data_IF_335384250781
#
_entry.id   IF_335384250781
#
_cell.length_a   1.000
_cell.length_b   1.000
_cell.length_c   1.000
_cell.angle_alpha   90.00
_cell.angle_beta   90.00
_cell.angle_gamma   90.00
#
_symmetry.space_group_name_H-M   'P 1'
#
loop_
_entity.id
_entity.type
_entity.pdbx_description
1 polymer ?
#
# COMPACT_ATOMS: atom_id res chain seq x y z
N UNK A 1 -17.14 22.65 -15.93
CA UNK A 1 -17.13 20.97 -15.62
C UNK A 1 -17.78 19.67 -16.71
N UNK A 2 -16.55 18.68 -16.98
CA UNK A 2 -16.61 17.72 -18.12
C UNK A 2 -18.28 17.46 -17.50
N UNK A 3 -19.28 16.82 -18.81
CA UNK A 3 -20.13 16.09 -18.60
C UNK A 3 -20.21 15.06 -17.55
N UNK A 4 -20.93 14.11 -16.99
CA UNK A 4 -20.66 13.10 -16.32
C UNK A 4 -20.49 11.97 -17.26
N UNK A 5 -21.02 11.85 -18.28
CA UNK A 5 -20.54 11.25 -19.53
C UNK A 5 -19.44 10.87 -20.04
N UNK A 6 -18.76 11.97 -20.55
CA UNK A 6 -17.44 12.40 -20.49
C UNK A 6 -16.28 12.23 -19.68
N UNK A 7 -16.59 12.16 -18.54
CA UNK A 7 -15.71 11.59 -17.38
C UNK A 7 -15.82 10.32 -17.42
N UNK A 8 -16.73 9.40 -17.16
CA UNK A 8 -17.31 8.24 -17.24
C UNK A 8 -16.14 7.35 -18.25
N UNK A 9 -15.99 8.10 -19.29
CA UNK A 9 -15.40 7.67 -20.91
C UNK A 9 -14.16 7.50 -20.37
N UNK A 10 -13.21 9.12 -19.77
CA UNK A 10 -12.33 9.03 -19.68
C UNK A 10 -11.43 7.80 -18.34
N UNK A 11 -12.32 7.16 -17.45
CA UNK A 11 -12.31 6.59 -16.23
C UNK A 11 -12.63 5.12 -17.14
N UNK A 12 -13.39 4.68 -18.00
CA UNK A 12 -13.06 3.25 -18.56
C UNK A 12 -11.61 3.22 -19.37
N UNK A 13 -11.45 4.53 -20.09
CA UNK A 13 -10.25 4.25 -20.55
C UNK A 13 -8.60 4.28 -20.16
N UNK A 14 -8.73 5.05 -18.72
CA UNK A 14 -7.70 5.01 -17.76
C UNK A 14 -7.28 4.07 -17.06
N UNK A 15 -8.87 3.50 -16.90
CA UNK A 15 -8.93 2.46 -15.22
C UNK A 15 -7.48 1.34 -15.63
N UNK A 16 -7.98 0.17 -16.58
CA UNK A 16 -6.70 -0.61 -17.19
C UNK A 16 -5.10 0.38 -16.88
N UNK A 17 -4.67 1.40 -17.63
CA UNK A 17 -3.61 1.46 -17.06
C UNK A 17 -2.75 2.16 -16.12
N UNK A 18 -3.75 2.60 -15.12
CA UNK A 18 -3.34 3.16 -13.62
C UNK A 18 -3.89 2.08 -12.75
N UNK A 19 -4.08 0.51 -13.32
CA UNK A 19 -4.49 -0.58 -12.40
C UNK A 19 -3.33 -1.20 -13.12
N UNK A 20 -2.75 -1.76 -14.18
CA UNK A 20 -1.65 -1.84 -14.34
C UNK A 20 -0.24 -1.55 -13.53
N UNK A 21 -0.28 -0.14 -13.36
CA UNK A 21 0.81 0.85 -12.84
C UNK A 21 0.39 0.27 -11.25
N UNK A 22 -0.29 -0.26 -10.75
CA UNK A 22 -0.59 -0.18 -9.21
C UNK A 22 -0.44 -1.67 -9.00
N UNK A 23 -0.50 -2.92 -9.67
CA UNK A 23 -0.14 -3.54 -9.72
C UNK A 23 1.53 -3.86 -9.98
N UNK A 24 1.92 -3.33 -10.89
CA UNK A 24 3.43 -3.65 -11.30
C UNK A 24 4.19 -2.91 -10.35
N UNK A 25 3.61 -1.58 -9.79
CA UNK A 25 4.02 -0.57 -8.16
C UNK A 25 4.48 -1.63 -6.85
N UNK A 26 3.12 -2.63 -7.02
CA UNK A 26 3.44 -3.67 -5.63
C UNK A 26 3.93 -4.95 -6.19
N UNK A 27 4.54 -5.54 -7.32
CA UNK A 27 4.79 -6.64 -7.86
C UNK A 27 6.53 -6.02 -8.30
N UNK A 28 6.83 -5.17 -8.28
CA UNK A 28 8.34 -5.10 -8.73
C UNK A 28 9.00 -4.63 -6.69
N UNK A 29 8.23 -4.03 -6.29
CA UNK A 29 8.58 -3.54 -4.64
C UNK A 29 9.03 -5.33 -4.20
N UNK A 30 8.03 -6.17 -4.20
CA UNK A 30 8.08 -7.45 -3.86
C UNK A 30 9.50 -7.84 -4.27
N UNK A 31 9.66 -7.94 -5.34
CA UNK A 31 10.53 -8.58 -6.67
C UNK A 31 11.65 -7.58 -6.30
N UNK A 32 11.96 -6.93 -5.87
CA UNK A 32 13.43 -6.28 -5.32
C UNK A 32 13.76 -6.62 -4.44
N UNK A 33 13.01 -6.49 -3.00
CA UNK A 33 13.07 -7.59 -1.66
C UNK A 33 13.34 -9.39 -2.19
N UNK A 34 12.70 -9.62 -2.84
CA UNK A 34 12.82 -11.19 -3.27
C UNK A 34 14.21 -11.25 -3.65
N UNK A 35 14.49 -10.38 -4.90
CA UNK A 35 15.84 -11.14 -5.15
C UNK A 35 17.22 -10.30 -4.94
N UNK A 36 17.02 -9.85 -3.90
CA UNK A 36 18.36 -9.13 -3.01
C UNK A 36 18.33 -10.26 -1.68
N UNK A 37 16.89 -10.50 -1.60
CA UNK A 37 17.20 -12.01 -0.45
C UNK A 37 17.49 -13.67 -1.18
N UNK A 38 17.48 -13.50 -2.56
CA UNK A 38 17.63 -14.97 -3.42
C UNK A 38 19.01 -14.64 -3.79
N UNK A 39 19.48 -13.73 -4.25
CA UNK A 39 20.77 -13.68 -5.29
C UNK A 39 21.84 -13.27 -4.18
N UNK A 40 21.90 -13.47 -3.14
CA UNK A 40 23.40 -13.00 -2.30
C UNK A 40 23.86 -15.02 -1.77
N UNK A 41 25.03 -15.01 -3.00
CA UNK A 41 25.79 -15.79 -2.66
C UNK A 41 26.11 -16.50 -1.37
N UNK A 42 26.54 -15.30 -0.37
CA UNK A 42 26.85 -15.94 0.59
C UNK A 42 25.88 -14.68 1.72
N UNK A 43 24.93 -15.53 2.25
CA UNK A 43 24.58 -14.99 3.42
C UNK A 43 25.07 -14.58 4.60
N UNK A 44 24.98 -13.31 5.15
CA UNK A 44 25.47 -12.98 6.60
C UNK A 44 24.29 -13.72 7.56
N UNK A 45 25.26 -13.98 8.70
CA UNK A 45 24.34 -14.61 9.92
C UNK A 45 23.59 -13.33 10.32
N UNK A 46 22.81 -13.55 11.19
CA UNK A 46 21.84 -12.44 11.77
C UNK A 46 22.63 -11.77 12.70
N UNK A 47 22.64 -10.30 12.54
CA UNK A 47 24.14 -10.20 13.96
C UNK A 47 25.31 -9.81 13.21
N UNK A 48 26.12 -10.42 11.91
CA UNK A 48 26.95 -10.39 11.80
C UNK A 48 26.94 -8.98 10.67
N UNK A 49 26.62 -7.97 11.39
CA UNK A 49 27.23 -6.46 10.66
C UNK A 49 28.40 -6.57 9.61
N UNK A 50 29.96 -6.99 10.00
CA UNK A 50 30.78 -7.20 9.45
C UNK A 50 30.56 -8.20 7.88
N UNK A 51 30.28 -8.97 7.94
CA UNK A 51 30.23 -10.28 7.17
C UNK A 51 29.03 -9.07 6.44
N UNK A 52 28.03 -8.63 7.04
CA UNK A 52 27.19 -8.00 5.85
C UNK A 52 27.93 -6.65 5.18
N UNK A 53 28.25 -6.00 5.93
CA UNK A 53 29.35 -5.09 4.65
C UNK A 53 30.26 -5.19 3.79
N UNK A 54 30.87 -6.49 4.21
CA UNK A 54 31.56 -7.50 3.07
C UNK A 54 30.70 -7.59 2.07
N UNK A 55 29.65 -8.21 2.04
CA UNK A 55 28.86 -8.58 1.02
C UNK A 55 28.32 -7.62 0.68
N UNK A 56 27.64 -6.49 1.40
CA UNK A 56 27.86 -5.33 0.04
C UNK A 56 28.56 -4.39 -0.79
N UNK A 57 29.79 -4.51 -0.41
CA UNK A 57 30.84 -4.13 -1.54
C UNK A 57 31.09 -5.32 -2.37
N UNK A 58 31.26 -6.75 -2.03
CA UNK A 58 31.25 -7.75 -2.62
C UNK A 58 30.10 -7.75 -3.95
N UNK A 59 29.26 -7.72 -3.34
CA UNK A 59 28.15 -7.83 -4.18
C UNK A 59 26.91 -6.72 -4.35
N UNK A 60 27.70 -5.50 -4.60
CA UNK A 60 27.45 -4.55 -4.47
C UNK A 60 26.43 -4.28 -5.77
N UNK A 61 27.01 -4.78 -7.03
CA UNK A 61 25.83 -5.22 -8.30
C UNK A 61 24.38 -5.41 -7.66
N UNK A 62 24.63 -7.12 -7.16
CA UNK A 62 23.49 -7.34 -6.77
C UNK A 62 22.58 -6.30 -5.57
N UNK A 63 23.27 -5.48 -5.05
CA UNK A 63 22.41 -4.46 -3.74
C UNK A 63 21.87 -3.40 -4.63
N UNK A 64 22.58 -2.69 -5.86
CA UNK A 64 21.78 -2.18 -6.74
C UNK A 64 21.03 -2.21 -7.28
N UNK A 65 20.79 -3.61 -7.89
CA UNK A 65 19.58 -3.77 -8.98
C UNK A 65 18.70 -4.36 -8.21
N UNK A 66 18.95 -4.40 -6.45
CA UNK A 66 17.81 -4.88 -5.31
C UNK A 66 17.42 -3.56 -5.02
N UNK A 67 17.61 -2.52 -5.23
CA UNK A 67 17.17 -1.23 -4.69
C UNK A 67 16.78 -0.73 -6.07
N UNK A 68 17.54 -0.84 -7.30
CA UNK A 68 16.56 -0.17 -8.54
C UNK A 68 15.20 -0.05 -8.64
N UNK A 69 15.13 -1.87 -8.52
CA UNK A 69 13.52 -2.48 -8.78
C UNK A 69 12.28 -1.81 -8.04
N UNK A 70 12.65 -1.81 -6.78
CA UNK A 70 11.21 -1.29 -5.61
C UNK A 70 11.45 0.42 -6.10
N UNK A 71 12.60 1.18 -6.55
CA UNK A 71 12.30 2.64 -7.12
C UNK A 71 11.70 2.68 -8.03
N UNK A 72 11.51 1.89 -9.06
CA UNK A 72 10.66 1.66 -10.26
C UNK A 72 9.63 1.08 -10.33
N UNK A 73 9.08 0.53 -9.42
CA UNK A 73 8.00 0.38 -8.39
C UNK A 73 7.00 1.28 -7.70
N UNK A 74 7.79 2.02 -6.85
CA UNK A 74 7.40 3.65 -6.28
C UNK A 74 6.87 4.80 -7.52
N UNK A 75 7.74 4.55 -8.35
CA UNK A 75 8.06 5.84 -9.45
C UNK A 75 6.61 5.62 -10.76
N UNK A 76 6.11 4.06 -10.43
CA UNK A 76 4.91 3.79 -11.37
C UNK A 76 3.47 4.08 -10.27
N UNK A 77 3.67 4.20 -9.45
CA UNK A 77 2.59 4.64 -8.54
C UNK A 77 1.70 6.23 -8.38
N UNK A 78 2.65 7.02 -8.49
CA UNK A 78 1.89 8.64 -9.39
C UNK A 78 1.24 7.88 -10.47
N UNK A 79 1.48 7.47 -11.18
CA UNK A 79 0.21 6.80 -12.71
C UNK A 79 -1.11 6.23 -11.72
N UNK A 80 -1.41 5.61 -10.86
CA UNK A 80 -2.53 5.22 -9.99
C UNK A 80 -3.21 6.07 -9.11
N UNK A 81 -2.08 6.94 -8.41
CA UNK A 81 -2.97 8.16 -7.65
C UNK A 81 -3.26 9.52 -8.54
N UNK A 82 -2.69 9.98 -9.99
CA UNK A 82 -3.20 10.35 -11.28
C UNK A 82 -4.56 10.61 -11.15
N UNK A 83 -5.06 9.17 -11.71
CA UNK A 83 -6.15 8.26 -12.30
C UNK A 83 -6.82 9.11 -10.86
N UNK A 84 -6.21 8.03 -9.74
CA UNK A 84 -7.33 8.42 -8.19
C UNK A 84 -7.89 9.83 -7.85
N UNK A 85 -6.78 10.61 -8.27
CA UNK A 85 -6.98 12.03 -8.07
C UNK A 85 -7.94 12.39 -9.08
N UNK A 86 -7.93 12.05 -10.81
CA UNK A 86 -9.25 12.99 -11.46
C UNK A 86 -10.44 12.34 -10.98
N UNK A 87 -10.77 10.68 -10.56
CA UNK A 87 -11.65 10.56 -10.81
C UNK A 87 -12.61 10.95 -9.03
N UNK A 88 -11.51 11.56 -7.82
CA UNK A 88 -12.35 12.15 -6.97
C UNK A 88 -12.30 13.48 -7.03
N UNK A 89 -11.55 13.98 -8.10
CA UNK A 89 -11.70 15.99 -8.25
C UNK A 89 -13.02 16.17 -9.00
N UNK A 90 -13.28 14.97 -10.17
CA UNK A 90 -14.65 15.09 -10.64
C UNK A 90 -16.01 15.21 -9.81
N UNK A 91 -15.88 14.96 -8.88
CA UNK A 91 -16.84 13.96 -7.85
C UNK A 91 -16.72 15.34 -6.53
N UNK A 92 -15.69 15.23 -6.03
CA UNK A 92 -15.09 16.72 -4.96
C UNK A 92 -14.07 17.67 -5.52
N UNK A 93 -15.08 18.74 -6.40
CA UNK A 93 -13.99 19.93 -6.36
C UNK A 93 -13.29 20.83 -5.43
N UNK A 94 -13.99 20.39 -4.12
CA UNK A 94 -12.74 20.99 -2.90
C UNK A 94 -11.28 20.27 -2.54
N UNK A 95 -11.51 18.90 -3.98
CA UNK A 95 -10.12 18.46 -3.63
C UNK A 95 -8.67 19.97 -3.97
N UNK A 96 -8.07 19.97 -3.01
CA UNK A 96 -6.95 20.93 -3.20
C UNK A 96 -5.90 20.22 -4.59
N UNK A 97 -5.41 21.19 -5.46
CA UNK A 97 -4.75 20.75 -6.64
C UNK A 97 -3.19 20.30 -6.22
N UNK A 98 -2.61 21.02 -5.03
CA UNK A 98 -1.46 20.48 -3.82
C UNK A 98 -1.55 19.14 -3.85
N UNK A 99 -2.90 18.13 -3.25
CA UNK A 99 -3.06 16.75 -3.72
C UNK A 99 -2.37 16.02 -4.92
N UNK A 100 -2.76 16.36 -6.74
CA UNK A 100 -2.02 16.28 -7.66
C UNK A 100 -0.45 16.52 -7.49
N UNK A 101 -0.25 17.24 -6.67
CA UNK A 101 1.42 18.00 -7.47
C UNK A 101 2.01 16.50 -6.10
N UNK A 102 1.39 16.62 -4.47
CA UNK A 102 2.15 15.71 -3.70
C UNK A 102 1.99 14.04 -4.09
N UNK A 103 1.16 13.93 -4.94
CA UNK A 103 0.47 12.80 -5.69
C UNK A 103 1.98 12.19 -6.61
N UNK A 104 2.30 13.25 -7.16
CA UNK A 104 3.40 12.76 -8.37
C UNK A 104 4.65 12.86 -7.64
N UNK A 105 4.86 14.01 -7.09
CA UNK A 105 6.38 13.96 -6.26
C UNK A 105 6.91 13.66 -5.59
N UNK A 106 6.03 12.94 -4.68
CA UNK A 106 6.21 12.10 -3.14
C UNK A 106 6.74 10.95 -3.37
N UNK A 107 6.04 9.99 -4.40
CA UNK A 107 6.92 8.76 -4.87
C UNK A 107 7.72 8.89 -5.76
N UNK A 108 8.16 9.95 -6.18
CA UNK A 108 9.17 10.06 -6.96
C UNK A 108 10.25 10.31 -6.22
N UNK A 109 10.34 11.43 -5.30
CA UNK A 109 11.41 11.70 -4.56
C UNK A 109 11.62 10.87 -3.60
N UNK A 110 10.92 9.57 -3.33
CA UNK A 110 11.16 8.39 -2.47
C UNK A 110 11.21 7.41 -3.05
N UNK A 111 10.97 7.63 -4.41
CA UNK A 111 12.17 5.83 -5.56
C UNK A 111 13.66 7.13 -5.39
N UNK A 112 13.77 8.08 -5.69
CA UNK A 112 15.35 8.54 -6.07
C UNK A 112 15.72 8.33 -4.14
N UNK A 113 15.82 8.66 -3.18
CA UNK A 113 15.83 8.31 -2.12
C UNK A 113 16.12 6.41 -1.79
N UNK A 114 15.01 5.68 -2.23
CA UNK A 114 15.66 4.69 -2.02
C UNK A 114 16.93 4.26 -2.49
N UNK A 115 17.15 4.70 -4.07
CA UNK A 115 18.48 4.70 -4.80
C UNK A 115 19.65 5.56 -4.44
N UNK A 116 19.62 6.66 -3.72
CA UNK A 116 20.54 7.42 -3.02
C UNK A 116 20.80 6.77 -1.71
N UNK A 117 20.18 6.16 -0.43
CA UNK A 117 20.16 5.88 0.49
C UNK A 117 20.83 4.23 0.14
N UNK A 118 21.10 3.76 -0.94
CA UNK A 118 21.78 2.50 -1.22
C UNK A 118 23.08 2.47 -1.68
N UNK A 119 23.74 3.90 -2.30
CA UNK A 119 24.80 4.12 -2.53
C UNK A 119 25.67 5.02 -1.55
N UNK A 120 24.76 5.34 -0.46
CA UNK A 120 25.70 5.71 0.39
C UNK A 120 25.63 4.81 1.87
N UNK A 121 25.14 2.97 1.59
CA UNK A 121 25.64 2.37 2.28
C UNK A 121 26.42 1.80 2.05
N UNK A 122 26.94 1.57 0.20
CA UNK A 122 27.66 0.61 -0.04
C UNK A 122 29.32 1.68 -0.35
N UNK A 123 29.34 3.34 0.13
CA UNK A 123 30.17 4.04 0.09
C UNK A 123 30.77 3.46 1.54
N UNK A 124 29.99 3.78 2.78
CA UNK A 124 29.77 3.87 4.37
C UNK A 124 30.75 2.13 4.43
N UNK A 125 30.34 1.08 3.78
CA UNK A 125 31.06 -0.47 3.90
C UNK A 125 32.23 -0.15 3.53
N UNK A 126 32.50 0.56 2.08
CA UNK A 126 33.95 0.72 1.34
C UNK A 126 34.34 1.18 2.47
N UNK A 127 34.49 2.33 3.10
CA UNK A 127 35.46 2.82 4.20
C UNK A 127 35.56 2.19 5.03
N UNK A 128 34.56 1.75 6.02
CA UNK A 128 34.60 0.48 7.02
C UNK A 128 35.87 -0.38 6.14
N UNK A 129 35.85 -1.21 5.63
CA UNK A 129 36.72 -2.38 5.00
C UNK A 129 38.11 -1.45 4.50
N UNK A 130 37.94 -0.07 4.37
CA UNK A 130 39.61 0.48 3.85
C UNK A 130 40.04 1.07 5.45
N UNK A 131 39.01 0.81 6.26
CA UNK A 131 39.90 1.10 7.49
C UNK A 131 40.58 0.02 8.28
N UNK A 132 40.01 -1.44 7.69
CA UNK A 132 40.76 -2.32 8.28
C UNK A 132 40.39 -2.99 9.48
N UNK A 133 39.21 -2.17 10.38
CA UNK A 133 38.51 -2.43 11.31
C UNK A 133 38.05 -3.90 11.31
N UNK A 134 38.18 -5.02 12.44
CA UNK A 134 37.43 -5.60 12.44
C UNK A 134 36.11 -5.62 13.62
N UNK A 135 35.85 -4.73 14.00
CA UNK A 135 35.28 -4.69 15.21
C UNK A 135 33.70 -4.10 14.76
N UNK A 136 32.98 -5.28 15.07
CA UNK A 136 31.47 -5.09 14.88
C UNK A 136 30.92 -4.18 15.23
N UNK A 137 31.20 -3.58 16.04
CA UNK A 137 30.45 -1.94 16.48
C UNK A 137 30.81 -1.34 15.38
N UNK A 138 31.56 -0.99 14.82
CA UNK A 138 31.97 0.21 13.72
C UNK A 138 30.93 -0.40 12.64
N UNK A 139 31.13 -2.00 12.38
CA UNK A 139 30.49 -2.14 10.62
C UNK A 139 28.93 -1.90 11.20
N UNK A 140 28.11 -1.59 12.46
CA UNK A 140 27.37 -1.64 12.82
C UNK A 140 26.57 0.18 12.84
N UNK A 141 27.72 0.41 13.18
CA UNK A 141 27.62 1.87 12.55
C UNK A 141 27.55 2.51 11.23
N UNK A 142 28.84 2.09 10.21
CA UNK A 142 28.35 2.08 8.99
C UNK A 142 27.59 1.90 8.40
N UNK A 143 26.93 0.88 8.80
CA UNK A 143 25.41 0.44 7.71
C UNK A 143 24.38 1.27 8.69
N UNK A 144 24.54 1.80 9.62
CA UNK A 144 23.55 2.62 10.16
C UNK A 144 23.58 3.84 10.00
N UNK A 145 24.82 4.55 9.88
CA UNK A 145 25.23 5.73 9.15
C UNK A 145 24.79 5.83 7.36
N UNK A 146 23.62 7.51 7.75
CA UNK A 146 22.93 7.63 6.49
C UNK A 146 23.15 9.29 6.47
N UNK A 147 23.66 9.28 5.45
CA UNK A 147 23.89 10.75 4.81
C UNK A 147 22.98 11.86 5.04
N UNK A 148 22.91 13.11 5.30
CA UNK A 148 21.98 13.86 5.55
C UNK A 148 21.16 14.32 4.40
N UNK A 149 21.65 14.71 3.23
CA UNK A 149 20.91 14.45 2.01
C UNK A 149 19.66 13.30 1.98
N UNK A 150 20.40 11.83 1.87
CA UNK A 150 19.26 10.75 1.52
C UNK A 150 18.27 10.86 2.91
N UNK A 151 18.72 11.33 4.09
CA UNK A 151 17.75 11.22 5.11
C UNK A 151 16.46 12.26 5.03
N UNK A 152 17.10 13.36 4.49
CA UNK A 152 16.57 14.91 4.29
C UNK A 152 15.21 14.42 2.67
N UNK A 153 16.10 13.42 1.30
CA UNK A 153 15.54 13.89 0.45
C UNK A 153 14.28 12.38 0.61
N UNK A 154 14.42 11.76 1.49
CA UNK A 154 13.40 10.19 1.83
C UNK A 154 12.47 11.06 2.97
N UNK A 155 12.69 11.82 4.08
CA UNK A 155 11.66 11.89 4.68
C UNK A 155 10.80 12.90 3.66
N UNK A 156 11.09 14.19 3.10
CA UNK A 156 10.57 14.78 1.67
C UNK A 156 9.53 13.74 1.43
N UNK A 157 9.97 13.00 0.25
CA UNK A 157 9.41 11.65 -0.23
C UNK A 157 8.52 11.17 0.68
N UNK A 158 8.63 10.62 1.46
CA UNK A 158 7.78 9.94 2.17
C UNK A 158 6.40 10.73 2.70
N UNK A 159 6.84 12.06 3.42
CA UNK A 159 5.71 12.87 3.83
C UNK A 159 5.01 13.35 2.97
N UNK A 160 5.48 14.04 1.59
CA UNK A 160 4.53 13.94 0.32
C UNK A 160 3.78 12.87 0.02
N UNK A 161 3.97 11.85 0.07
CA UNK A 161 3.12 11.03 -0.12
C UNK A 161 2.61 10.47 0.73
N UNK A 162 2.60 10.98 1.97
CA UNK A 162 1.98 10.18 3.27
C UNK A 162 0.26 11.47 3.39
N UNK A 163 1.19 12.99 2.88
CA UNK A 163 0.22 13.87 2.54
C UNK A 163 -0.48 13.39 1.26
N UNK A 164 -0.01 13.22 -0.01
CA UNK A 164 -1.05 13.18 -0.61
C UNK A 164 -2.06 11.58 -0.32
N UNK A 165 -1.72 10.56 0.16
CA UNK A 165 -2.61 9.22 0.65
C UNK A 165 -3.66 10.20 1.68
N UNK A 166 -3.30 10.90 2.49
CA UNK A 166 -4.45 11.31 3.33
C UNK A 166 -5.52 11.80 2.96
N UNK A 167 -5.37 13.24 1.83
CA UNK A 167 -5.88 14.10 1.15
C UNK A 167 -6.70 12.99 0.30
N UNK A 168 -5.67 12.07 -0.38
CA UNK A 168 -6.97 11.40 -1.79
C UNK A 168 -7.60 10.33 -0.98
N UNK A 169 -7.37 9.89 -0.23
CA UNK A 169 -8.59 8.61 0.64
C UNK A 169 -9.28 9.15 1.44
N UNK A 170 -9.00 10.27 1.93
CA UNK A 170 -10.46 10.95 2.97
C UNK A 170 -11.26 11.44 2.03
N UNK A 171 -10.60 11.96 0.84
CA UNK A 171 -12.05 12.54 -0.30
C UNK A 171 -12.20 11.50 -1.27
N UNK A 172 -11.49 10.22 -1.43
CA UNK A 172 -11.85 9.52 -1.82
C UNK A 172 -13.71 8.57 -1.13
N UNK A 173 -12.67 8.26 0.13
CA UNK A 173 -14.46 7.98 0.81
C UNK A 173 -15.38 8.96 1.52
N UNK A 174 -15.00 10.13 0.95
CA UNK A 174 -16.55 10.98 1.24
C UNK A 174 -16.70 10.69 -0.28
N UNK A 175 -16.33 10.98 -1.37
CA UNK A 175 -17.01 11.24 -2.79
C UNK A 175 -17.57 9.48 -3.27
N UNK A 176 -17.68 8.73 -2.64
CA UNK A 176 -17.65 6.98 -2.51
C UNK A 176 -17.25 6.67 -3.75
N UNK A 177 -15.91 6.74 -4.17
CA UNK A 177 -14.90 6.10 -5.04
C UNK A 177 -14.60 4.81 -3.56
N UNK A 178 -13.99 4.84 -2.95
CA UNK A 178 -13.35 3.93 -1.88
C UNK A 178 -14.24 3.66 -0.82
N UNK A 179 -14.67 2.44 -0.51
CA UNK A 179 -15.25 1.86 0.68
C UNK A 179 -14.36 2.67 2.25
N UNK A 180 -15.26 3.07 3.30
CA UNK A 180 -14.09 3.42 4.46
C UNK A 180 -13.21 2.50 5.19
N UNK A 181 -13.08 1.19 4.63
CA UNK A 181 -12.09 0.33 5.05
C UNK A 181 -11.00 0.57 4.62
N UNK A 182 -11.11 0.70 2.47
CA UNK A 182 -9.81 0.83 2.11
C UNK A 182 -9.39 2.66 2.13
N UNK A 183 -9.95 3.49 2.12
CA UNK A 183 -9.55 4.59 2.82
C UNK A 183 -8.84 4.98 3.95
N UNK A 184 -9.62 4.21 4.75
CA UNK A 184 -8.75 4.04 6.16
C UNK A 184 -7.66 3.36 6.29
N UNK A 185 -7.23 2.30 5.06
CA UNK A 185 -6.02 1.53 4.83
C UNK A 185 -5.26 2.51 3.92
N UNK A 186 -5.64 3.35 3.36
CA UNK A 186 -4.55 3.94 2.27
C UNK A 186 -4.33 4.94 3.53
N UNK A 187 -4.38 5.65 4.27
CA UNK A 187 -4.64 6.42 5.26
C UNK A 187 -3.46 6.20 6.11
N UNK A 188 -3.42 4.87 6.81
CA UNK A 188 -2.60 4.19 7.36
C UNK A 188 -1.20 3.78 6.85
N UNK A 189 -1.32 3.84 5.44
CA UNK A 189 -0.06 3.53 4.09
C UNK A 189 0.33 4.96 4.18
N UNK A 190 -0.19 5.82 4.08
CA UNK A 190 0.22 6.81 3.86
C UNK A 190 1.35 7.49 5.14
N UNK A 191 0.66 7.76 6.72
CA UNK A 191 1.29 7.33 7.73
C UNK A 191 2.28 6.90 7.73
N UNK A 192 2.35 5.36 8.09
CA UNK A 192 3.22 4.24 8.22
C UNK A 192 4.80 4.64 7.65
N UNK A 193 5.31 4.97 6.92
CA UNK A 193 6.33 5.20 6.75
C UNK A 193 7.16 6.67 7.59
N UNK A 194 6.10 7.44 7.38
CA UNK A 194 6.63 8.39 8.23
C UNK A 194 6.88 8.21 9.66
N UNK A 195 5.77 7.11 10.32
CA UNK A 195 5.53 6.61 11.85
C UNK A 195 6.90 6.02 11.95
N UNK A 196 7.34 4.93 11.05
CA UNK A 196 7.91 3.79 11.07
C UNK A 196 9.77 4.44 11.21
N UNK A 197 9.89 5.99 10.50
CA UNK A 197 11.06 6.48 10.62
C UNK A 197 10.95 6.88 12.40
N UNK A 198 10.09 6.76 13.05
CA UNK A 198 10.29 7.21 14.63
C UNK A 198 10.28 5.78 15.67
N UNK A 199 9.42 5.04 14.95
CA UNK A 199 8.89 3.87 16.24
C UNK A 199 9.39 2.75 15.07
N UNK A 200 10.38 1.90 15.26
CA UNK A 200 10.54 0.32 14.60
C UNK A 200 9.15 -0.29 14.71
N UNK A 201 8.30 -0.10 13.96
CA UNK A 201 6.90 -0.91 13.88
C UNK A 201 7.37 -2.10 12.88
N UNK A 202 7.23 -3.10 12.89
CA UNK A 202 6.95 -4.63 12.04
C UNK A 202 5.92 -4.35 11.32
N UNK A 203 5.99 -4.69 9.89
CA UNK A 203 4.94 -4.74 8.62
C UNK A 203 4.46 -4.06 8.37
N UNK A 204 4.66 -2.32 8.10
CA UNK A 204 4.39 -1.89 6.97
C UNK A 204 4.10 -2.17 5.46
N UNK A 205 5.12 -2.73 5.23
CA UNK A 205 5.05 -3.37 3.70
C UNK A 205 3.88 -4.90 3.28
N UNK A 206 3.66 -5.11 4.26
CA UNK A 206 2.56 -5.75 3.62
C UNK A 206 1.31 -5.29 3.62
N UNK A 207 0.78 -4.26 4.22
CA UNK A 207 -0.33 -3.41 4.23
C UNK A 207 -0.51 -2.50 3.62
N UNK A 208 1.08 -1.88 2.64
CA UNK A 208 1.26 -0.97 1.46
C UNK A 208 0.56 -2.37 0.26
N UNK A 209 1.75 -3.02 0.31
CA UNK A 209 1.61 -4.16 -0.71
C UNK A 209 0.13 -4.48 -1.21
N UNK A 210 -0.71 -4.64 0.02
CA UNK A 210 -2.14 -5.00 -0.07
C UNK A 210 -2.98 -3.69 -0.70
N UNK A 211 -3.03 -2.74 0.00
CA UNK A 211 -3.66 -1.90 -0.48
C UNK A 211 -3.11 -0.95 -1.86
N UNK A 212 -2.04 -1.05 -2.20
CA UNK A 212 -1.88 -1.11 -4.06
C UNK A 212 -2.38 -2.22 -4.37
N UNK A 213 -2.24 -3.20 -4.63
CA UNK A 213 -2.49 -4.15 -4.83
C UNK A 213 -4.48 -4.12 -4.95
N UNK A 214 -4.60 -4.17 -3.76
CA UNK A 214 -6.78 -3.46 -3.93
C UNK A 214 -6.86 -2.73 -4.57
N UNK A 215 -6.30 -1.21 -5.05
CA UNK A 215 -6.23 -0.15 -5.60
C UNK A 215 -6.18 -0.78 -7.09
N UNK A 216 -5.34 -1.61 -7.68
CA UNK A 216 -5.29 -2.30 -8.98
C UNK A 216 -7.19 -2.78 -9.11
N UNK A 217 -7.21 -3.65 -8.19
CA UNK A 217 -8.22 -4.63 -8.41
C UNK A 217 -9.40 -3.43 -8.25
N UNK A 218 -9.73 -2.67 -7.36
CA UNK A 218 -10.31 -1.85 -7.71
C UNK A 218 -10.89 -0.93 -9.01
N UNK A 219 -9.86 -0.44 -9.42
CA UNK A 219 -9.76 0.26 -10.75
C UNK A 219 -10.21 -1.12 -12.13
N UNK A 220 -10.14 -1.95 -11.60
CA UNK A 220 -10.53 -3.39 -12.83
C UNK A 220 -12.04 -3.52 -12.53
N UNK A 221 -12.46 -3.47 -11.40
CA UNK A 221 -13.95 -3.51 -11.05
C UNK A 221 -14.05 -4.82 -10.64
N UNK A 222 -12.56 -5.39 -9.88
CA UNK A 222 -12.54 -6.87 -9.46
C UNK A 222 -12.70 -6.69 -7.87
N UNK A 223 -12.52 -5.79 -7.35
CA UNK A 223 -12.49 -5.38 -5.78
C UNK A 223 -13.64 -6.26 -5.07
N UNK A 224 -13.18 -7.37 -3.81
CA UNK A 224 -14.47 -7.76 -3.04
C UNK A 224 -15.58 -7.06 -2.49
N UNK A 225 -16.89 -7.13 -3.19
CA UNK A 225 -18.05 -5.71 -2.61
C UNK A 225 -18.46 -5.35 -4.10
N UNK A 226 -17.39 -4.85 -4.74
CA UNK A 226 -17.71 -4.35 -6.06
C UNK A 226 -16.87 -3.25 -5.97
N UNK A 227 -17.30 -2.04 -7.63
CA UNK A 227 -17.46 -0.60 -6.94
C UNK A 227 -18.43 -0.01 -6.37
N UNK A 228 -18.39 1.03 -5.92
CA UNK A 228 -19.39 2.17 -5.13
C UNK A 228 -20.18 2.62 -6.33
N UNK A 229 -21.29 3.54 -5.70
CA UNK A 229 -22.26 3.70 -6.83
C UNK A 229 -21.69 4.60 -7.39
N UNK A 230 -20.41 5.50 -6.84
CA UNK A 230 -20.29 6.69 -7.62
C UNK A 230 -19.37 6.26 -8.75
N UNK A 231 -19.03 4.81 -9.19
CA UNK A 231 -18.24 4.53 -10.42
C UNK A 231 -19.51 4.66 -11.40
N UNK A 232 -20.74 4.27 -11.34
CA UNK A 232 -21.68 4.06 -12.20
C UNK A 232 -22.57 5.54 -12.41
N UNK A 233 -22.70 6.63 -11.17
CA UNK A 233 -23.40 7.63 -11.73
C UNK A 233 -22.66 8.54 -12.34
N UNK A 234 -20.77 8.28 -11.67
CA UNK A 234 -20.08 9.70 -11.84
C UNK A 234 -20.16 10.87 -11.12
N UNK A 235 -21.88 10.83 -9.89
CA UNK A 235 -21.90 11.64 -9.44
C UNK A 235 -21.02 11.11 -7.52
N UNK A 236 -21.14 11.84 -6.36
CA UNK A 236 -20.80 11.97 -5.21
C UNK A 236 -21.55 11.19 -4.43
N UNK A 237 -21.81 9.73 -4.22
CA UNK A 237 -22.60 9.00 -3.75
C UNK A 237 -21.81 7.96 -2.33
N UNK A 238 -21.46 8.38 -1.29
CA UNK A 238 -21.26 7.77 -0.44
C UNK A 238 -21.45 6.38 -0.09
N UNK A 239 -20.41 5.55 0.26
CA UNK A 239 -20.38 3.74 0.85
C UNK A 239 -21.80 3.62 1.34
N UNK A 240 -22.79 3.16 1.33
CA UNK A 240 -23.92 2.68 2.36
C UNK A 240 -23.36 2.78 3.84
N UNK A 241 -23.69 2.71 4.93
CA UNK A 241 -23.35 2.88 6.18
C UNK A 241 -23.74 1.28 6.65
N UNK A 242 -23.17 0.64 7.90
CA UNK A 242 -23.65 -0.71 8.31
C UNK A 242 -24.59 -0.67 8.48
N UNK A 243 -25.41 0.92 9.08
CA UNK A 243 -26.60 0.74 9.69
C UNK A 243 -27.98 1.47 8.80
N UNK A 244 -27.21 1.99 7.58
CA UNK A 244 -28.04 1.52 6.05
C UNK A 244 -28.68 0.01 5.84
N UNK A 245 -27.20 -0.83 5.42
CA UNK A 245 -27.55 -2.00 5.23
C UNK A 245 -28.37 -2.67 5.93
N UNK A 246 -28.39 -2.71 7.34
CA UNK A 246 -29.69 -2.78 8.28
C UNK A 246 -30.41 -2.74 8.23
N UNK A 247 -30.95 -1.90 7.79
CA UNK A 247 -32.38 -1.00 7.34
C UNK A 247 -32.59 -1.52 6.13
N UNK A 248 -32.29 -1.38 5.36
CA UNK A 248 -31.75 -2.49 3.57
C UNK A 248 -32.15 -3.83 4.08
N UNK A 249 -31.74 -4.26 5.01
CA UNK A 249 -31.67 -5.68 5.20
C UNK A 249 -33.13 -6.04 6.28
N UNK A 250 -33.30 -5.45 6.64
CA UNK A 250 -34.67 -5.18 7.61
C UNK A 250 -36.10 -4.86 6.80
N UNK A 251 -35.41 -4.39 5.90
CA UNK A 251 -36.70 -3.98 4.98
C UNK A 251 -37.21 -5.19 3.79
N UNK A 252 -35.93 -5.28 3.60
CA UNK A 252 -35.96 -6.59 2.76
C UNK A 252 -37.22 -7.34 2.81
N UNK A 253 -38.23 -7.62 2.15
CA UNK A 253 -39.24 -8.70 1.78
C UNK A 253 -39.08 -10.19 2.50
N UNK A 254 -39.16 -10.39 3.46
CA UNK A 254 -39.26 -11.96 4.43
C UNK A 254 -38.99 -12.97 3.67
N UNK A 255 -39.48 -12.73 2.45
CA UNK A 255 -39.94 -14.36 1.53
C UNK A 255 -37.96 -14.56 0.46
N UNK A 256 -37.44 -13.70 0.41
CA UNK A 256 -36.16 -14.16 -0.41
C UNK A 256 -35.06 -15.33 0.35
N UNK A 257 -35.34 -15.63 1.52
CA UNK A 257 -34.22 -16.36 2.15
C UNK A 257 -34.63 -17.65 2.51
N UNK A 258 -35.65 -18.09 2.02
CA UNK A 258 -36.25 -19.67 1.71
C UNK A 258 -36.64 -19.96 0.30
N UNK A 259 -35.65 -20.00 -0.56
CA UNK A 259 -35.89 -20.90 -1.78
C UNK A 259 -34.66 -21.32 -2.13
N UNK A 260 -34.26 -22.65 -1.66
CA UNK A 260 -32.59 -23.29 -1.80
C UNK A 260 -32.25 -23.58 -0.88
N UNK A 261 -32.12 -24.17 -0.02
CA UNK A 261 -31.46 -25.06 0.93
C UNK A 261 -31.91 -26.44 0.79
N UNK A 262 -31.18 -27.60 0.30
CA UNK A 262 -31.44 -28.94 0.02
C UNK A 262 -31.36 -29.49 1.49
N UNK A 263 -32.58 -29.54 1.73
CA UNK A 263 -32.66 -30.33 3.15
C UNK A 263 -31.23 -31.53 3.00
N UNK A 264 -30.51 -31.42 4.06
CA UNK A 264 -29.75 -33.16 4.56
C UNK A 264 -30.68 -33.98 5.09
N UNK A 265 -30.14 -35.42 4.30
CA UNK A 265 -30.83 -36.07 5.34
C UNK A 265 -30.73 -36.59 6.45
N UNK A 266 -31.08 -36.41 7.54
CA UNK A 266 -31.57 -37.47 8.93
C UNK A 266 -30.02 -37.45 9.57
N UNK A 267 -30.46 -37.04 11.09
CA UNK A 267 -29.08 -37.53 11.95
C UNK A 267 -30.28 -37.16 13.21
N UNK A 268 -30.12 -38.14 13.96
CA UNK A 268 -31.54 -37.81 15.08
C UNK A 268 -31.40 -37.44 16.33
N UNK A 269 -32.52 -36.23 16.79
CA UNK A 269 -33.23 -36.04 17.72
C UNK A 269 -31.78 -36.30 19.23
N UNK A 270 -31.45 -35.39 20.12
CA UNK A 270 -31.32 -35.26 21.44
C UNK A 270 -32.46 -34.32 21.79
N UNK A 271 -33.08 -35.42 22.49
CA UNK A 271 -34.44 -34.70 23.54
C UNK A 271 -34.30 -35.20 24.67
N UNK A 272 -33.49 -33.87 25.98
CA UNK A 272 -34.55 -34.24 27.14
C UNK A 272 -33.92 -33.27 28.02
N UNK A 273 -34.00 -32.04 28.15
CA UNK A 273 -34.64 -31.69 29.86
C UNK A 273 -34.41 -32.88 30.62
N UNK A 274 -33.64 -31.95 32.01
CA UNK A 274 -34.34 -32.00 33.20
C UNK A 274 -33.54 -31.24 34.20
N UNK A 275 -34.08 -30.29 34.80
CA UNK A 275 -33.80 -29.54 36.14
C UNK A 275 -33.29 -30.46 37.19
N UNK A 276 -32.70 -30.19 37.88
CA UNK A 276 -32.80 -30.37 39.42
C UNK A 276 -31.99 -29.69 40.16
N UNK A 277 -32.25 -29.07 40.74
CA UNK A 277 -31.67 -28.20 42.28
C UNK A 277 -31.95 -28.57 43.39
N UNK A 278 -31.17 -28.37 44.65
CA UNK A 278 -30.72 -29.35 45.92
C UNK A 278 -29.43 -29.67 45.81
N UNK A 279 -28.61 -28.98 46.98
CA UNK A 279 -28.73 -28.53 48.05
C UNK A 279 -27.65 -27.78 48.14
#
# INVERSE_FOLDING_TARGET
MTEPSEQLEWETRWAKPAAFAAFGSAILTVAGNFYAATALESRPEPGDSKGFAEALVSESGVFVISSVIPAIGAALLPLALVYLYGVVKARRPELPTVALYLAVAGPLIYALAIVLSQFERIDNAEQFIASGSQDEGRAEEALRDQGALSVAVGLSGALSLGFALVLLNVNAMRAGIESRFMGVMGVVVGALPVLSSLVPVISASFVQLFWVTALGALFLGKWPGGRGPAWETGEATPWPSAADRRLEQAEAPAGAANRDEPHPPGSPTSQKRKRKRKR
#
